data_IF_742362972855
#
_entry.id   IF_742362972855
#
_cell.length_a   1.000
_cell.length_b   1.000
_cell.length_c   1.000
_cell.angle_alpha   90.00
_cell.angle_beta   90.00
_cell.angle_gamma   90.00
#
_symmetry.space_group_name_H-M   'P 1'
#
loop_
_entity.id
_entity.type
_entity.pdbx_description
1 polymer ?
#
# COMPACT_ATOMS: atom_id res chain seq x y z
N UNK A 1 -1.67 11.02 29.51
CA UNK A 1 -0.31 10.98 29.58
C UNK A 1 -0.47 10.29 27.87
N UNK A 2 0.59 11.64 26.88
CA UNK A 2 0.89 11.14 26.05
C UNK A 2 2.10 10.45 25.74
N UNK A 3 1.97 9.29 24.63
CA UNK A 3 2.88 8.13 24.38
C UNK A 3 3.83 8.67 23.40
N UNK A 4 4.60 9.23 23.87
CA UNK A 4 5.90 9.98 22.96
C UNK A 4 6.32 9.07 21.66
N UNK A 5 6.60 9.86 20.37
CA UNK A 5 6.89 9.08 19.69
C UNK A 5 8.25 9.12 19.58
N UNK A 6 8.19 7.30 19.27
CA UNK A 6 9.62 7.40 18.81
C UNK A 6 9.73 7.36 17.56
N UNK A 7 10.69 8.02 17.43
CA UNK A 7 11.27 8.55 15.75
C UNK A 7 12.45 7.08 15.72
N UNK A 8 12.21 6.54 15.33
CA UNK A 8 13.33 5.88 14.51
C UNK A 8 14.41 6.43 14.09
N UNK A 9 15.38 6.73 14.04
CA UNK A 9 16.42 7.85 14.11
C UNK A 9 16.95 6.88 13.29
N UNK A 10 17.57 6.45 11.71
CA UNK A 10 17.72 5.50 10.99
C UNK A 10 19.21 6.66 10.64
N UNK A 11 20.19 5.82 11.34
CA UNK A 11 21.73 6.57 11.59
C UNK A 11 22.34 6.45 9.93
N UNK A 12 22.28 7.39 8.70
CA UNK A 12 22.74 7.22 7.73
C UNK A 12 24.11 6.64 8.34
N UNK A 13 25.05 5.57 8.09
CA UNK A 13 26.42 5.76 7.73
C UNK A 13 27.05 6.46 7.00
N UNK A 14 27.60 7.32 6.42
CA UNK A 14 28.42 7.94 5.64
C UNK A 14 29.46 7.20 5.97
N UNK A 15 30.20 6.15 4.92
CA UNK A 15 31.57 5.59 4.85
C UNK A 15 31.84 5.88 3.42
N UNK A 16 33.14 7.11 3.35
CA UNK A 16 34.22 7.11 2.48
C UNK A 16 33.46 7.96 1.60
N UNK A 17 33.97 9.56 2.00
CA UNK A 17 34.32 10.47 0.97
C UNK A 17 35.74 10.05 0.00
N UNK A 18 34.90 9.16 -1.05
CA UNK A 18 35.94 9.41 -2.00
C UNK A 18 35.19 10.13 -3.17
N UNK A 19 35.74 11.41 -3.39
CA UNK A 19 35.32 12.40 -5.02
C UNK A 19 34.72 11.14 -6.14
N UNK A 20 33.41 10.86 -5.84
CA UNK A 20 32.79 10.59 -7.14
C UNK A 20 32.47 11.99 -7.94
N UNK A 21 33.40 11.49 -8.93
CA UNK A 21 33.28 12.99 -10.41
C UNK A 21 31.86 12.44 -10.69
N UNK A 22 31.25 13.67 -10.83
CA UNK A 22 30.38 14.38 -11.43
C UNK A 22 30.40 13.79 -12.74
N UNK A 23 30.49 12.86 -13.59
CA UNK A 23 30.06 12.60 -14.89
C UNK A 23 28.80 12.35 -15.53
N UNK A 24 28.30 12.88 -15.76
CA UNK A 24 26.96 13.11 -16.17
C UNK A 24 26.90 12.79 -17.57
N UNK A 25 26.66 11.52 -18.01
CA UNK A 25 26.59 10.67 -19.27
C UNK A 25 25.62 11.06 -19.94
N UNK A 26 25.33 12.14 -20.71
CA UNK A 26 24.65 12.50 -21.45
C UNK A 26 23.90 11.41 -22.30
N UNK A 27 23.34 10.33 -21.83
CA UNK A 27 22.29 9.27 -22.58
C UNK A 27 21.14 9.85 -23.51
N UNK A 28 21.54 9.80 -24.81
CA UNK A 28 19.67 10.18 -25.19
C UNK A 28 18.56 9.81 -24.38
N UNK A 29 17.71 11.24 -24.45
CA UNK A 29 16.66 11.07 -23.62
C UNK A 29 15.37 10.49 -24.16
N UNK A 30 15.47 8.88 -23.35
CA UNK A 30 14.08 8.26 -24.12
C UNK A 30 13.68 8.06 -22.64
N UNK A 31 12.42 7.70 -23.32
CA UNK A 31 10.88 7.40 -22.31
C UNK A 31 11.21 5.52 -21.35
N UNK A 32 11.08 5.93 -20.63
CA UNK A 32 11.17 4.66 -19.69
C UNK A 32 9.57 4.31 -19.29
N UNK A 33 9.11 3.25 -19.88
CA UNK A 33 7.92 3.12 -19.09
C UNK A 33 8.35 1.92 -17.88
N UNK A 34 7.61 1.66 -16.81
CA UNK A 34 7.87 0.69 -16.05
C UNK A 34 6.40 0.07 -15.81
N UNK A 35 5.75 -0.82 -16.02
CA UNK A 35 4.32 -1.54 -15.34
C UNK A 35 4.76 -2.70 -14.81
N UNK A 36 3.99 -3.45 -13.12
CA UNK A 36 3.85 -3.98 -12.16
C UNK A 36 2.54 -4.18 -11.58
N UNK A 37 1.65 -4.77 -12.34
CA UNK A 37 0.74 -5.75 -11.64
C UNK A 37 1.48 -6.53 -10.56
N UNK A 38 0.63 -6.48 -9.66
CA UNK A 38 1.27 -7.08 -7.93
C UNK A 38 0.18 -7.87 -7.39
N UNK A 39 0.13 -8.83 -6.43
CA UNK A 39 -0.90 -8.76 -5.64
C UNK A 39 0.14 -8.30 -4.45
N UNK A 40 -0.52 -7.60 -3.58
CA UNK A 40 -0.12 -7.33 -2.33
C UNK A 40 -0.93 -7.57 -0.77
N UNK A 41 -0.88 -8.38 0.08
CA UNK A 41 -1.40 -9.22 1.29
C UNK A 41 -0.94 -8.29 2.41
N UNK A 42 -1.73 -7.38 2.46
CA UNK A 42 -1.21 -6.55 3.75
C UNK A 42 -1.91 -7.38 4.98
N UNK A 43 -2.10 -7.44 6.48
CA UNK A 43 -2.05 -7.27 7.91
C UNK A 43 -3.04 -5.86 7.99
N UNK A 44 -3.71 -5.51 8.58
CA UNK A 44 -4.37 -4.49 9.24
C UNK A 44 -4.09 -4.65 10.74
N UNK A 45 -3.47 -3.51 11.21
CA UNK A 45 -3.28 -2.88 12.44
C UNK A 45 -3.50 -1.99 13.42
N UNK A 46 -4.28 -1.87 14.00
CA UNK A 46 -4.51 -0.58 14.79
C UNK A 46 -5.64 -0.47 15.72
N UNK A 47 -6.60 0.26 15.67
CA UNK A 47 -7.86 0.84 16.31
C UNK A 47 -8.43 2.04 15.60
N UNK A 48 -10.09 2.02 15.72
CA UNK A 48 -10.89 2.80 15.29
C UNK A 48 -11.42 3.43 16.55
N UNK A 49 -11.60 4.50 16.78
CA UNK A 49 -12.55 5.33 18.14
C UNK A 49 -13.59 6.56 16.92
N UNK A 50 -14.74 5.38 16.81
CA UNK A 50 -15.81 6.20 16.60
C UNK A 50 -16.66 6.79 17.58
N UNK A 51 -17.40 8.07 18.03
CA UNK A 51 -18.43 8.28 19.07
C UNK A 51 -17.87 7.73 20.29
N UNK A 52 -16.87 7.93 20.64
CA UNK A 52 -16.03 7.95 22.16
C UNK A 52 -15.99 6.13 22.36
N UNK A 53 -16.44 5.19 21.38
CA UNK A 53 -16.09 3.88 21.09
C UNK A 53 -15.14 3.51 20.33
N UNK A 54 -14.00 2.69 21.11
CA UNK A 54 -12.72 2.22 20.61
C UNK A 54 -12.97 0.69 20.54
N UNK A 55 -12.11 0.55 19.04
CA UNK A 55 -12.04 -0.66 18.71
C UNK A 55 -10.83 -1.22 18.39
N UNK A 56 -10.34 -2.51 18.50
CA UNK A 56 -8.70 -2.35 18.05
C UNK A 56 -9.36 -3.62 16.80
N UNK A 57 -8.28 -2.78 15.66
CA UNK A 57 -8.35 -3.76 14.43
C UNK A 57 -6.78 -5.10 14.54
N UNK A 58 -7.42 -6.06 13.98
CA UNK A 58 -6.28 -7.08 14.54
C UNK A 58 -5.79 -7.69 13.70
N UNK A 59 -6.28 -7.72 12.26
CA UNK A 59 -6.15 -8.58 10.47
C UNK A 59 -4.77 -9.13 10.12
N UNK A 60 -4.52 -10.34 10.61
CA UNK A 60 -2.92 -10.68 9.92
C UNK A 60 -3.56 -10.90 8.25
N UNK A 61 -2.38 -11.22 7.42
CA UNK A 61 -2.17 -11.67 6.43
C UNK A 61 -3.11 -13.07 5.87
N UNK A 62 -2.88 -13.84 6.35
CA UNK A 62 -3.46 -15.21 6.69
C UNK A 62 -4.79 -14.88 6.30
N UNK A 63 -5.52 -14.38 7.69
CA UNK A 63 -6.89 -13.78 7.33
C UNK A 63 -7.11 -13.46 6.15
N UNK A 64 -6.57 -12.10 5.85
CA UNK A 64 -6.84 -12.09 4.28
C UNK A 64 -7.02 -13.02 3.19
N UNK A 65 -5.96 -13.61 3.61
CA UNK A 65 -5.77 -14.98 2.52
C UNK A 65 -6.53 -16.00 2.56
N UNK A 66 -7.27 -16.29 3.61
CA UNK A 66 -8.53 -16.85 3.66
C UNK A 66 -9.72 -16.60 3.54
N UNK A 67 -9.71 -14.99 2.99
CA UNK A 67 -10.96 -14.78 2.56
C UNK A 67 -11.22 -14.67 0.97
N UNK A 68 -9.60 -14.61 0.49
CA UNK A 68 -9.62 -14.57 -0.79
C UNK A 68 -9.48 -15.53 -1.47
N UNK A 69 -9.29 -16.58 -0.67
CA UNK A 69 -9.16 -17.92 -1.26
C UNK A 69 -10.56 -19.14 -1.23
N UNK A 70 -11.50 -18.44 -0.08
CA UNK A 70 -12.60 -18.43 0.40
C UNK A 70 -13.68 -18.05 -0.64
N UNK A 71 -13.51 -16.77 -1.74
CA UNK A 71 -14.34 -16.52 -2.59
C UNK A 71 -15.14 -15.17 -2.31
N UNK A 72 -14.56 -14.69 -0.86
CA UNK A 72 -15.12 -14.09 -0.35
C UNK A 72 -14.60 -12.70 0.32
N UNK A 73 -13.50 -12.48 -1.13
CA UNK A 73 -12.71 -10.90 -0.52
C UNK A 73 -12.19 -10.97 -2.50
N UNK A 74 -11.89 -10.29 -2.71
CA UNK A 74 -11.02 -9.59 -4.66
C UNK A 74 -10.20 -8.78 -3.75
N UNK A 75 -8.93 -8.41 -4.71
CA UNK A 75 -7.94 -7.42 -4.54
C UNK A 75 -7.30 -7.06 -5.96
N UNK A 76 -7.02 -6.05 -6.30
CA UNK A 76 -5.80 -6.43 -7.56
C UNK A 76 -5.00 -4.34 -7.35
N UNK A 77 -3.70 -5.07 -7.53
CA UNK A 77 -2.85 -3.79 -7.24
C UNK A 77 -1.99 -3.84 -8.60
N UNK A 78 -1.46 -2.27 -8.74
CA UNK A 78 -0.54 -2.31 -9.78
C UNK A 78 0.14 -0.76 -9.95
N UNK A 79 1.16 -0.84 -10.58
CA UNK A 79 1.96 0.35 -10.31
C UNK A 79 2.81 0.59 -11.68
N UNK A 80 2.68 2.12 -12.20
CA UNK A 80 3.50 2.50 -13.29
C UNK A 80 4.07 3.59 -13.26
N UNK A 81 5.44 3.35 -13.97
CA UNK A 81 5.98 4.66 -14.03
C UNK A 81 6.41 5.40 -15.57
N UNK A 82 6.52 6.66 -15.35
CA UNK A 82 6.92 7.31 -16.84
C UNK A 82 7.69 8.00 -16.40
N UNK A 83 9.04 7.35 -16.65
CA UNK A 83 10.54 8.34 -16.12
C UNK A 83 11.05 8.77 -17.78
N UNK A 84 11.56 10.37 -17.97
CA UNK A 84 11.77 10.77 -18.96
C UNK A 84 13.19 11.85 -18.46
N UNK A 85 14.43 11.76 -18.87
CA UNK A 85 15.11 12.18 -18.65
C UNK A 85 15.71 11.94 -17.38
N UNK A 86 15.62 14.01 -15.80
CA UNK A 86 15.56 13.43 -15.16
C UNK A 86 14.06 13.47 -14.21
N UNK A 87 13.28 13.67 -14.90
CA UNK A 87 11.67 13.87 -14.24
C UNK A 87 11.05 12.44 -14.22
N UNK A 88 10.15 12.03 -13.37
CA UNK A 88 9.13 10.67 -13.19
C UNK A 88 7.64 10.99 -12.91
N UNK A 89 6.79 10.51 -12.92
CA UNK A 89 5.74 10.37 -12.94
C UNK A 89 5.86 9.08 -12.42
N UNK A 90 4.67 8.57 -11.66
CA UNK A 90 4.35 7.34 -11.28
C UNK A 90 2.80 7.41 -10.92
N UNK A 91 2.34 6.46 -10.86
CA UNK A 91 0.91 6.33 -10.03
C UNK A 91 0.90 4.32 -9.62
N UNK A 92 0.78 4.25 -8.18
CA UNK A 92 0.29 2.78 -7.82
C UNK A 92 -1.13 2.95 -7.23
N UNK A 93 -1.20 1.95 -7.38
CA UNK A 93 -3.17 1.99 -6.88
C UNK A 93 -3.33 0.25 -6.25
N UNK A 94 -4.27 0.37 -5.44
CA UNK A 94 -4.80 -1.00 -5.11
C UNK A 94 -5.97 -0.61 -4.79
N UNK A 95 -6.89 -1.93 -5.09
CA UNK A 95 -7.91 -1.76 -5.01
C UNK A 95 -9.02 -3.16 -4.53
N UNK A 96 -9.52 -3.23 -3.60
CA UNK A 96 -10.92 -4.69 -3.52
C UNK A 96 -11.91 -4.47 -2.77
N UNK A 97 -12.41 -5.80 -2.59
CA UNK A 97 -13.58 -5.78 -2.03
C UNK A 97 -13.34 -7.09 -1.02
N UNK A 98 -14.39 -6.92 0.64
CA UNK A 98 -14.22 -8.05 1.32
C UNK A 98 -15.81 -8.12 1.75
N UNK A 99 -16.37 -9.32 1.83
CA UNK A 99 -17.46 -9.89 2.59
C UNK A 99 -17.29 -10.93 3.79
N UNK A 100 -17.99 -10.19 4.55
CA UNK A 100 -17.97 -11.33 5.85
C UNK A 100 -19.11 -10.89 6.68
N UNK A 101 -19.81 -12.61 6.43
CA UNK A 101 -20.89 -12.66 7.67
C UNK A 101 -20.98 -13.57 8.51
N UNK A 102 -21.57 -13.63 9.47
CA UNK A 102 -22.09 -14.36 10.87
C UNK A 102 -23.49 -14.71 10.42
N UNK A 103 -23.63 -16.12 10.57
CA UNK A 103 -25.28 -16.60 11.19
C UNK A 103 -25.22 -17.84 12.02
N UNK A 104 -25.29 -16.83 12.59
CA UNK A 104 -25.25 -17.89 14.34
C UNK A 104 -26.75 -18.15 15.19
N UNK A 105 -27.18 -19.23 15.47
CA UNK A 105 -28.35 -19.30 15.84
C UNK A 105 -28.01 -19.78 17.74
N UNK A 106 -28.47 -18.78 18.54
CA UNK A 106 -28.29 -19.04 19.82
C UNK A 106 -29.29 -19.06 20.77
N UNK A 107 -29.42 -20.67 21.41
CA UNK A 107 -30.41 -21.69 21.80
C UNK A 107 -30.57 -20.64 23.34
N UNK A 108 -31.64 -20.15 23.24
CA UNK A 108 -32.05 -19.68 24.94
C UNK A 108 -33.16 -20.76 25.32
N UNK A 109 -33.57 -20.40 27.20
CA UNK A 109 -34.49 -20.81 27.72
C UNK A 109 -35.87 -21.54 26.69
N UNK A 110 -35.99 -20.15 26.34
CA UNK A 110 -37.88 -19.67 25.62
C UNK A 110 -37.78 -19.75 24.22
N UNK A 111 -36.78 -19.55 23.64
CA UNK A 111 -36.69 -19.81 22.06
C UNK A 111 -35.26 -19.40 21.74
N UNK A 112 -35.29 -19.91 20.13
CA UNK A 112 -33.73 -19.82 19.63
C UNK A 112 -33.80 -18.43 18.82
N UNK A 113 -33.06 -17.53 19.05
CA UNK A 113 -32.56 -16.45 18.96
C UNK A 113 -31.54 -16.63 17.79
N UNK A 114 -31.72 -16.41 16.18
CA UNK A 114 -30.94 -16.29 15.34
C UNK A 114 -30.42 -14.60 14.68
N UNK A 115 -29.21 -14.61 14.56
CA UNK A 115 -28.45 -13.51 14.62
C UNK A 115 -27.68 -13.33 13.05
N UNK A 116 -28.30 -12.81 12.00
CA UNK A 116 -27.18 -12.81 10.75
C UNK A 116 -26.71 -11.17 10.81
N UNK A 117 -25.40 -11.05 10.50
CA UNK A 117 -25.02 -9.87 10.55
C UNK A 117 -23.81 -10.14 9.59
N UNK A 118 -23.51 -9.03 8.34
CA UNK A 118 -23.16 -9.32 7.10
C UNK A 118 -22.47 -8.10 6.90
N UNK A 119 -21.22 -7.98 6.64
CA UNK A 119 -20.03 -6.77 6.48
C UNK A 119 -19.73 -6.94 4.99
N UNK A 120 -19.60 -5.72 4.16
CA UNK A 120 -19.33 -5.52 2.83
C UNK A 120 -18.80 -4.65 2.89
N UNK A 121 -17.03 -4.75 2.46
CA UNK A 121 -16.36 -3.39 2.61
C UNK A 121 -15.26 -3.68 0.77
N UNK A 122 -15.92 -2.65 0.76
CA UNK A 122 -14.93 -1.84 -0.56
C UNK A 122 -14.02 -0.84 -0.38
N UNK A 123 -12.98 -0.81 -0.90
CA UNK A 123 -11.41 0.38 -0.54
C UNK A 123 -10.84 0.68 -2.08
N UNK A 124 -9.96 1.46 -2.06
CA UNK A 124 -9.17 2.16 -2.72
C UNK A 124 -8.27 2.80 -2.28
N UNK A 125 -6.91 2.62 -2.42
CA UNK A 125 -5.76 3.48 -2.17
C UNK A 125 -4.60 3.63 -3.27
N UNK A 126 -4.71 5.19 -3.76
CA UNK A 126 -4.02 5.18 -4.98
C UNK A 126 -2.74 6.09 -4.89
N UNK A 127 -1.51 5.89 -4.83
CA UNK A 127 -0.66 7.08 -4.93
C UNK A 127 -0.39 7.56 -6.36
N UNK A 128 0.22 9.20 -6.41
CA UNK A 128 0.29 9.66 -7.60
C UNK A 128 1.14 10.51 -7.16
N UNK A 129 2.55 10.54 -7.97
CA UNK A 129 3.61 11.38 -7.59
C UNK A 129 4.03 11.83 -8.63
N UNK A 130 5.06 13.31 -8.68
CA UNK A 130 5.64 13.31 -9.99
C UNK A 130 6.95 13.87 -9.16
N UNK A 131 8.73 13.25 -9.47
CA UNK A 131 9.51 13.29 -9.06
C UNK A 131 10.31 14.02 -9.92
N UNK A 132 12.02 14.51 -9.38
CA UNK A 132 13.08 14.68 -10.10
C UNK A 132 14.15 13.54 -9.48
N UNK A 133 15.12 12.94 -10.71
CA UNK A 133 15.90 12.40 -10.55
C UNK A 133 17.26 13.02 -9.86
N UNK A 134 17.73 13.19 -8.99
CA UNK A 134 18.57 14.01 -8.36
C UNK A 134 20.38 13.42 -8.73
N UNK A 135 20.26 11.92 -8.92
CA UNK A 135 21.50 10.85 -9.84
C UNK A 135 21.06 9.82 -9.93
N UNK A 136 22.50 9.33 -10.60
CA UNK A 136 22.30 8.57 -11.67
C UNK A 136 23.72 8.22 -11.44
N UNK A 137 23.88 6.63 -11.41
CA UNK A 137 25.63 6.42 -11.17
C UNK A 137 25.81 4.98 -11.73
N UNK A 138 26.04 4.69 -12.70
CA UNK A 138 26.83 3.29 -13.22
C UNK A 138 27.87 3.07 -12.46
N UNK A 139 27.67 1.53 -11.47
CA UNK A 139 28.99 0.95 -11.26
C UNK A 139 29.78 0.32 -12.01
N UNK A 140 30.89 0.43 -11.96
CA UNK A 140 32.21 -0.12 -12.82
C UNK A 140 31.13 -1.77 -13.60
N UNK A 141 31.45 -2.87 -13.08
CA UNK A 141 30.12 -3.80 -13.16
C UNK A 141 29.05 -4.05 -13.20
N UNK A 142 28.13 -3.16 -13.27
CA UNK A 142 26.82 -3.37 -13.66
C UNK A 142 26.08 -2.81 -14.46
N UNK A 143 24.98 -3.28 -15.25
CA UNK A 143 24.51 -3.43 -16.34
C UNK A 143 23.94 -1.98 -16.20
N UNK A 144 22.69 -1.93 -15.18
CA UNK A 144 21.79 -1.31 -14.70
C UNK A 144 22.52 -0.17 -13.66
N UNK A 145 22.18 1.18 -13.17
CA UNK A 145 22.65 2.66 -12.60
C UNK A 145 21.93 2.30 -11.42
N UNK A 146 22.43 2.61 -10.14
CA UNK A 146 22.12 3.46 -8.84
C UNK A 146 21.57 4.64 -9.44
N UNK A 147 20.20 4.18 -8.78
CA UNK A 147 19.86 6.15 -9.20
C UNK A 147 19.07 6.62 -7.95
N UNK A 148 18.21 7.81 -7.82
CA UNK A 148 18.26 8.40 -6.76
C UNK A 148 17.30 9.13 -6.94
N UNK A 149 15.90 9.46 -5.99
CA UNK A 149 15.33 10.55 -7.04
C UNK A 149 14.39 11.26 -5.62
N UNK A 150 13.78 12.32 -5.72
CA UNK A 150 12.77 12.39 -4.97
C UNK A 150 11.61 13.10 -5.36
N UNK A 151 10.12 13.02 -4.80
CA UNK A 151 9.75 13.16 -5.49
C UNK A 151 8.45 14.18 -4.26
N UNK A 152 7.14 14.32 -5.05
CA UNK A 152 5.88 15.24 -4.31
C UNK A 152 4.05 14.72 -5.21
N UNK A 153 3.56 14.43 -4.04
CA UNK A 153 2.51 13.47 -4.91
C UNK A 153 1.14 13.66 -3.80
N UNK A 154 -0.12 12.67 -4.52
CA UNK A 154 -0.69 12.81 -3.00
C UNK A 154 -1.14 11.19 -2.78
N UNK A 155 -1.49 10.76 -1.98
CA UNK A 155 -2.82 9.54 -1.58
C UNK A 155 -3.78 9.79 -1.46
N UNK A 156 -4.60 8.99 -1.98
CA UNK A 156 -6.04 9.25 -2.52
C UNK A 156 -6.53 8.20 -1.50
N UNK A 157 -7.82 7.88 -0.59
CA UNK A 157 -8.38 6.69 -0.15
C UNK A 157 -9.82 7.04 -0.48
N UNK A 158 -9.98 5.50 -0.51
CA UNK A 158 -11.61 5.36 -0.50
C UNK A 158 -12.58 4.42 0.31
N UNK A 159 -13.26 4.69 0.91
CA UNK A 159 -14.11 3.39 1.61
C UNK A 159 -14.82 3.24 1.75
N UNK A 160 -15.82 2.44 1.45
CA UNK A 160 -17.37 1.99 1.69
C UNK A 160 -17.59 0.83 2.38
N UNK A 161 -18.08 1.04 2.87
CA UNK A 161 -18.16 -0.23 4.21
C UNK A 161 -19.95 -0.06 4.52
N UNK A 162 -20.38 -1.17 4.20
CA UNK A 162 -22.29 -1.60 4.30
C UNK A 162 -22.42 -2.41 5.18
N UNK A 163 -22.68 -2.59 6.34
CA UNK A 163 -23.51 -3.75 7.43
C UNK A 163 -24.79 -3.20 7.74
N UNK A 164 -24.89 -4.98 7.52
CA UNK A 164 -26.81 -5.51 7.32
C UNK A 164 -26.42 -6.28 8.87
N UNK A 165 -27.39 -6.26 9.76
CA UNK A 165 -27.66 -7.05 10.87
C UNK A 165 -28.89 -7.26 10.76
N UNK A 166 -29.38 -8.58 11.10
CA UNK A 166 -30.91 -9.16 11.03
C UNK A 166 -30.74 -10.02 12.97
N UNK A 167 -31.32 -9.23 13.77
CA UNK A 167 -31.95 -10.47 14.44
C UNK A 167 -33.48 -10.69 15.01
N UNK A 168 -33.71 -11.99 15.57
CA UNK A 168 -35.24 -12.23 15.79
C UNK A 168 -35.05 -13.93 16.14
N UNK A 169 -35.94 -14.09 16.47
CA UNK A 169 -36.61 -15.76 16.77
C UNK A 169 -36.78 -15.96 15.86
N UNK A 170 -37.05 -17.49 15.77
CA UNK A 170 -36.45 -18.62 14.58
C UNK A 170 -38.21 -18.59 14.73
N UNK A 171 -39.11 -18.41 13.35
CA UNK A 171 -40.34 -18.32 13.57
C UNK A 171 -41.24 -17.07 13.74
N UNK A 172 -40.18 -16.34 14.26
CA UNK A 172 -40.84 -15.35 14.75
C UNK A 172 -40.43 -13.76 14.41
N UNK A 173 -40.72 -12.52 15.04
CA UNK A 173 -40.39 -11.21 15.04
C UNK A 173 -38.65 -11.10 14.50
N UNK A 174 -38.60 -10.69 13.61
CA UNK A 174 -37.35 -9.99 13.10
C UNK A 174 -36.76 -8.80 13.07
N UNK A 175 -35.73 -8.29 13.71
CA UNK A 175 -35.29 -6.87 12.92
C UNK A 175 -34.34 -6.65 12.87
N UNK A 176 -34.18 -5.70 11.47
CA UNK A 176 -33.46 -5.53 10.73
C UNK A 176 -32.75 -4.27 10.58
N UNK A 177 -31.11 -4.25 10.43
CA UNK A 177 -30.74 -2.76 10.61
C UNK A 177 -29.73 -2.92 9.55
N UNK A 178 -29.22 -1.41 9.17
CA UNK A 178 -28.59 -1.62 7.79
C UNK A 178 -27.73 -0.32 8.43
N UNK A 179 -26.43 0.01 8.23
CA UNK A 179 -26.08 1.30 8.33
C UNK A 179 -24.76 0.96 6.44
N UNK A 180 -24.63 2.24 6.57
CA UNK A 180 -23.51 3.11 5.08
C UNK A 180 -23.05 3.36 5.73
N UNK A 181 -21.66 3.69 5.38
CA UNK A 181 -20.70 4.50 5.39
C UNK A 181 -19.89 4.39 4.45
N UNK A 182 -19.74 5.50 3.43
CA UNK A 182 -18.59 6.40 2.69
C UNK A 182 -17.74 7.44 2.92
N UNK A 183 -16.44 7.06 3.05
CA UNK A 183 -15.63 7.32 3.55
C UNK A 183 -14.05 8.05 2.25
N UNK A 184 -14.30 9.18 1.80
CA UNK A 184 -12.97 9.30 0.62
C UNK A 184 -12.23 10.63 0.97
N UNK A 185 -10.89 10.74 1.04
CA UNK A 185 -10.08 11.82 1.23
C UNK A 185 -8.56 11.61 0.12
N UNK A 186 -7.45 12.38 -0.03
CA UNK A 186 -6.27 13.00 -0.25
C UNK A 186 -5.81 13.93 0.74
N UNK A 187 -4.16 13.16 1.02
CA UNK A 187 -3.34 13.80 1.59
C UNK A 187 -2.09 13.88 0.61
N UNK A 188 -1.51 15.30 0.73
CA UNK A 188 -0.36 15.39 0.26
C UNK A 188 0.91 14.61 0.82
N UNK A 189 1.64 14.41 -0.02
CA UNK A 189 2.93 13.63 0.40
C UNK A 189 4.13 14.13 -0.10
N UNK A 190 5.38 14.23 0.31
CA UNK A 190 7.08 14.12 -0.04
C UNK A 190 7.45 13.11 0.12
N UNK A 191 8.11 12.25 -0.96
CA UNK A 191 8.90 10.90 -0.56
C UNK A 191 10.22 10.75 -1.69
N UNK A 192 11.09 10.12 -1.31
CA UNK A 192 12.05 9.76 -2.36
C UNK A 192 11.72 8.05 -2.87
N UNK A 193 12.45 7.93 -4.02
CA UNK A 193 12.80 6.70 -4.39
C UNK A 193 13.83 6.22 -5.19
N UNK A 194 15.06 4.88 -4.72
CA UNK A 194 15.97 4.38 -5.36
C UNK A 194 16.27 3.47 -5.57
N UNK A 195 17.17 2.71 -6.49
CA UNK A 195 17.02 1.96 -6.77
C UNK A 195 18.44 1.20 -6.85
N UNK A 196 19.07 0.00 -6.30
CA UNK A 196 20.47 0.10 -6.26
C UNK A 196 20.77 -1.62 -7.33
N UNK A 197 21.51 -1.84 -8.60
CA UNK A 197 21.94 -3.30 -8.86
C UNK A 197 22.15 -3.81 -8.21
N UNK A 198 22.01 -4.66 -7.31
CA UNK A 198 23.27 -5.35 -6.19
C UNK A 198 23.33 -6.57 -7.36
N UNK A 199 22.70 -7.18 -8.46
CA UNK A 199 23.57 -8.29 -9.72
C UNK A 199 23.16 -7.60 -11.24
N UNK A 200 23.38 -8.02 -11.79
CA UNK A 200 23.51 -7.95 -13.56
C UNK A 200 21.74 -8.45 -13.38
N UNK A 201 21.17 -9.45 -12.93
CA UNK A 201 19.97 -9.84 -12.96
C UNK A 201 19.11 -9.48 -11.58
N UNK A 202 19.66 -8.62 -10.77
CA UNK A 202 19.04 -8.23 -9.34
C UNK A 202 18.66 -6.70 -9.39
N UNK A 203 18.11 -6.42 -9.10
CA UNK A 203 18.30 -5.02 -8.29
C UNK A 203 16.93 -4.81 -7.13
N UNK A 204 17.68 -4.32 -6.45
CA UNK A 204 16.64 -3.56 -5.23
C UNK A 204 16.05 -2.12 -5.13
N UNK A 205 14.71 -2.03 -5.20
CA UNK A 205 14.26 -0.82 -5.07
C UNK A 205 13.22 -0.10 -3.81
N UNK A 206 13.22 0.92 -3.87
CA UNK A 206 12.75 1.43 -2.67
C UNK A 206 11.90 2.68 -2.56
N UNK A 207 11.20 3.24 -2.19
CA UNK A 207 10.43 4.28 -2.44
C UNK A 207 9.66 4.31 -0.31
N UNK A 208 9.60 5.79 -0.17
CA UNK A 208 9.10 5.89 0.90
C UNK A 208 9.16 7.47 1.11
N UNK A 209 7.88 7.52 1.83
CA UNK A 209 6.90 9.02 1.75
C UNK A 209 6.58 9.40 3.21
N UNK A 210 6.48 10.27 3.31
CA UNK A 210 5.25 11.46 4.29
C UNK A 210 4.53 12.21 3.94
N UNK A 211 3.55 12.19 4.61
CA UNK A 211 2.63 12.92 4.27
C UNK A 211 1.35 13.46 4.74
N UNK A 212 0.20 14.12 4.73
CA UNK A 212 -0.62 13.86 5.67
C UNK A 212 -0.54 15.72 5.77
N UNK A 213 0.25 15.72 6.88
CA UNK A 213 0.64 17.45 7.20
C UNK A 213 -0.70 18.38 7.68
N UNK A 214 -1.63 17.33 8.34
CA UNK A 214 -2.81 18.33 8.91
C UNK A 214 -4.12 18.29 7.78
N UNK A 215 -3.98 18.17 6.63
CA UNK A 215 -4.55 18.45 5.34
C UNK A 215 -6.05 17.90 5.66
N UNK A 216 -5.70 16.47 5.43
CA UNK A 216 -6.94 15.20 5.51
C UNK A 216 -6.49 14.54 6.75
N UNK A 217 -5.21 13.79 6.89
CA UNK A 217 -4.93 12.91 8.08
C UNK A 217 -3.90 13.73 8.62
N UNK A 218 -3.46 13.41 9.96
CA UNK A 218 -2.83 13.80 10.22
C UNK A 218 -1.41 13.55 10.56
N UNK A 219 -0.58 13.01 10.30
CA UNK A 219 0.42 11.77 9.78
C UNK A 219 -0.03 10.74 8.60
N UNK A 220 0.66 10.49 7.66
CA UNK A 220 0.67 9.43 6.73
C UNK A 220 2.11 9.05 6.41
N UNK A 221 2.65 8.06 6.40
CA UNK A 221 3.53 7.48 5.72
C UNK A 221 3.75 6.19 5.52
N UNK A 222 4.31 5.65 4.27
CA UNK A 222 4.25 4.65 3.69
C UNK A 222 5.96 4.20 3.09
N UNK A 223 6.10 3.10 2.57
CA UNK A 223 7.43 2.73 2.72
C UNK A 223 6.89 1.58 1.67
N UNK A 224 7.51 0.86 0.58
CA UNK A 224 7.72 -0.36 0.09
C UNK A 224 9.43 -0.46 -0.71
N UNK A 225 9.57 -1.38 -0.34
CA UNK A 225 10.88 -2.13 -0.68
C UNK A 225 10.17 -3.64 -1.57
N UNK A 226 11.53 -4.11 -3.01
CA UNK A 226 11.15 -4.48 -3.76
C UNK A 226 12.50 -5.24 -3.82
N UNK A 227 12.79 -6.47 -4.07
CA UNK A 227 13.71 -6.85 -4.94
C UNK A 227 13.03 -7.48 -6.25
N UNK A 228 13.94 -6.74 -7.28
CA UNK A 228 13.79 -7.16 -8.50
C UNK A 228 14.63 -8.34 -9.36
N UNK A 229 13.95 -9.17 -9.88
CA UNK A 229 14.72 -10.20 -10.63
C UNK A 229 14.60 -10.35 -11.79
N UNK A 230 15.63 -9.71 -12.49
CA UNK A 230 15.17 -9.47 -14.15
C UNK A 230 15.30 -10.87 -14.90
N UNK A 231 14.30 -11.06 -15.42
CA UNK A 231 14.41 -12.22 -16.00
C UNK A 231 15.00 -12.55 -17.58
N UNK A 232 15.88 -13.24 -17.77
CA UNK A 232 17.33 -13.43 -19.09
C UNK A 232 16.80 -13.17 -20.49
N UNK A 233 15.31 -13.97 -20.19
CA UNK A 233 13.91 -14.14 -21.98
C UNK A 233 13.12 -13.16 -22.01
N UNK A 234 13.49 -12.77 -23.36
CA UNK A 234 12.22 -12.17 -23.92
C UNK A 234 11.78 -12.64 -25.06
N UNK A 235 10.48 -12.61 -25.26
CA UNK A 235 10.69 -12.39 -27.01
C UNK A 235 10.23 -11.18 -27.70
N UNK A 236 10.55 -10.36 -27.12
CA UNK A 236 10.07 -8.87 -27.71
C UNK A 236 11.77 -8.39 -27.13
N UNK A 237 12.49 -7.52 -28.04
CA UNK A 237 13.65 -6.83 -27.43
C UNK A 237 13.61 -5.85 -26.92
N UNK A 238 12.18 -4.96 -26.93
CA UNK A 238 12.00 -3.74 -26.65
C UNK A 238 11.26 -3.82 -24.96
N UNK A 239 11.62 -5.09 -24.35
CA UNK A 239 11.04 -5.62 -22.95
C UNK A 239 11.58 -6.28 -22.43
N UNK A 240 11.93 -5.67 -21.11
CA UNK A 240 12.82 -6.19 -19.83
C UNK A 240 11.40 -6.58 -18.41
N UNK A 241 11.34 -7.74 -18.74
CA UNK A 241 10.63 -8.80 -17.93
C UNK A 241 11.03 -9.17 -16.52
N UNK A 242 10.64 -8.85 -15.15
CA UNK A 242 11.07 -8.70 -14.01
C UNK A 242 10.37 -9.67 -12.67
N UNK A 243 10.48 -10.00 -12.19
CA UNK A 243 9.81 -10.75 -10.97
C UNK A 243 9.98 -9.68 -9.84
N UNK A 244 9.44 -9.02 -9.34
CA UNK A 244 9.18 -8.23 -7.90
C UNK A 244 8.51 -9.22 -6.84
N UNK A 245 9.40 -9.10 -5.50
CA UNK A 245 9.32 -10.00 -4.60
C UNK A 245 9.98 -8.54 -3.59
N UNK A 246 8.74 -8.27 -2.90
CA UNK A 246 8.85 -7.02 -2.02
C UNK A 246 7.75 -7.29 -0.61
N UNK A 247 8.13 -6.16 -0.04
CA UNK A 247 7.11 -5.49 1.09
C UNK A 247 6.59 -4.50 1.64
N UNK A 248 5.53 -3.86 1.82
CA UNK A 248 4.85 -2.69 1.88
C UNK A 248 4.18 -2.62 3.34
N UNK A 249 4.47 -1.46 3.59
CA UNK A 249 3.73 -0.58 4.80
C UNK A 249 3.26 0.29 4.26
N UNK A 250 2.33 0.41 5.34
CA UNK A 250 1.50 1.90 4.74
C UNK A 250 0.53 2.47 6.61
N UNK A 251 1.45 3.45 7.07
CA UNK A 251 0.11 3.89 8.10
C UNK A 251 -0.05 5.15 8.30
N UNK A 252 -1.19 5.42 8.70
CA UNK A 252 -2.23 6.62 8.70
C UNK A 252 -2.67 6.84 10.37
N UNK A 253 -2.61 7.96 10.45
CA UNK A 253 -3.07 8.70 11.66
C UNK A 253 -4.02 9.58 10.91
N UNK A 254 -5.26 9.62 10.99
CA UNK A 254 -6.47 11.01 11.06
C UNK A 254 -7.22 10.62 12.28
N UNK A 255 -7.56 11.96 12.74
CA UNK A 255 -8.59 12.13 13.65
C UNK A 255 -9.82 13.40 13.13
N UNK A 256 -10.33 13.31 13.45
CA UNK A 256 -11.51 14.71 12.80
C UNK A 256 -12.87 14.40 14.37
N UNK A 257 -13.59 15.35 13.83
CA UNK A 257 -14.91 15.39 14.97
C UNK A 257 -15.77 13.87 15.12
N UNK A 258 -15.79 13.33 14.79
CA UNK A 258 -16.30 11.88 14.88
C UNK A 258 -15.45 11.01 15.27
N UNK A 259 -14.22 11.04 14.96
CA UNK A 259 -13.72 9.65 15.68
C UNK A 259 -11.75 10.11 15.24
N UNK A 260 -11.23 8.94 15.73
CA UNK A 260 -9.95 8.92 15.40
C UNK A 260 -9.82 7.78 14.56
N UNK A 261 -8.67 7.46 13.90
CA UNK A 261 -8.27 6.17 12.92
C UNK A 261 -7.04 6.28 12.75
N UNK A 262 -6.01 4.99 13.85
CA UNK A 262 -4.84 5.13 13.27
C UNK A 262 -4.74 3.25 13.12
N UNK A 263 -4.34 3.09 11.94
CA UNK A 263 -4.21 2.21 11.30
C UNK A 263 -2.97 1.73 10.64
N UNK A 264 -2.41 0.93 10.63
CA UNK A 264 -1.01 0.30 9.70
C UNK A 264 -1.32 -0.92 8.71
N UNK A 265 -1.21 -0.52 7.74
CA UNK A 265 -1.02 -1.93 6.62
C UNK A 265 0.19 -2.72 6.23
N UNK A 266 0.41 -3.64 6.37
CA UNK A 266 1.64 -4.23 5.94
C UNK A 266 1.74 -5.45 5.62
N UNK A 267 2.29 -6.04 4.90
CA UNK A 267 2.56 -7.21 4.30
C UNK A 267 3.39 -7.43 2.99
N UNK A 268 3.43 -8.64 2.76
CA UNK A 268 4.15 -9.11 1.74
C UNK A 268 3.49 -8.65 0.37
N UNK A 269 4.22 -8.31 -0.89
CA UNK A 269 4.05 -8.43 -2.27
C UNK A 269 4.77 -8.90 -3.29
N UNK A 270 3.76 -9.41 -4.06
CA UNK A 270 4.47 -10.21 -5.11
C UNK A 270 3.80 -9.72 -6.58
N UNK A 271 4.73 -9.51 -7.53
CA UNK A 271 4.32 -9.37 -8.62
C UNK A 271 5.41 -9.98 -10.26
N UNK A 272 4.62 -9.23 -11.45
CA UNK A 272 5.66 -9.15 -12.41
C UNK A 272 5.37 -7.98 -13.62
N UNK A 273 6.69 -7.54 -13.44
CA UNK A 273 6.69 -6.10 -14.32
C UNK A 273 7.43 -6.43 -15.48
N UNK A 274 7.25 -5.19 -16.04
CA UNK A 274 7.49 -5.64 -17.57
C UNK A 274 8.35 -3.59 -17.69
N UNK A 275 9.56 -3.36 -18.18
CA UNK A 275 10.41 -2.34 -18.47
C UNK A 275 10.68 -1.97 -19.84
N UNK A 276 10.37 -1.18 -20.62
CA UNK A 276 10.24 -0.63 -21.85
C UNK A 276 11.16 0.28 -22.50
#
# INVERSE_FOLDING_TARGET
MSRSARVLAIAFVLLGTRTIGWAADAEPKKLQVDVLPYAWVPGMYGSATIKGNSTKIDVSPSDLLDLLFGGNAFAAAGYLSLDYDRFFLFGDSMGGYAEVGVNETIPTQLCNLTVKARSKMKFVMADFGLGYRLGQWTLPDRKRPFTLGVYVGTRYMWYLSKLSATAGVVHGAQRSANVSEDFAWADPMIGLRWSAPLLDWMSLDFRGDIGGFGASSNLIWGLVGTFRVWIPWTPIESVDPYLALGYRVVDFDRSNSDGNIALQYRGPLLGLGFAF
#
